data_IF_261659084774
#
_entry.id   IF_261659084774
#
_cell.length_a   1.000
_cell.length_b   1.000
_cell.length_c   1.000
_cell.angle_alpha   90.00
_cell.angle_beta   90.00
_cell.angle_gamma   90.00
#
_symmetry.space_group_name_H-M   'P 1'
#
loop_
_entity.id
_entity.type
_entity.pdbx_description
1 polymer ?
#
# COMPACT_ATOMS: atom_id res chain seq x y z
N UNK A 1 -17.89 8.98 12.29
CA UNK A 1 -18.30 7.86 11.14
C UNK A 1 -17.41 8.37 9.98
N UNK A 2 -16.96 7.25 8.97
CA UNK A 2 -15.55 7.49 8.14
C UNK A 2 -16.54 8.56 6.76
N UNK A 3 -15.74 9.39 6.55
CA UNK A 3 -15.92 9.95 5.85
C UNK A 3 -15.51 9.84 4.07
N UNK A 4 -15.97 10.11 2.82
CA UNK A 4 -14.63 9.46 1.68
C UNK A 4 -14.21 10.56 1.36
N UNK A 5 -13.16 9.99 1.08
CA UNK A 5 -11.51 11.36 0.89
C UNK A 5 -11.90 11.53 -0.66
N UNK A 6 -12.83 11.23 -1.27
CA UNK A 6 -13.05 12.00 -2.47
C UNK A 6 -14.53 12.68 -2.43
N UNK A 7 -15.48 12.58 -2.23
CA UNK A 7 -16.54 13.19 -1.80
C UNK A 7 -17.65 13.48 -0.66
N UNK A 8 -16.89 13.05 0.75
CA UNK A 8 -17.14 13.45 1.82
C UNK A 8 -18.78 12.49 2.49
N UNK A 9 -19.12 11.68 1.58
CA UNK A 9 -20.01 10.94 1.55
C UNK A 9 -19.35 9.89 2.73
N UNK A 10 -20.87 9.06 3.52
CA UNK A 10 -20.38 7.75 4.33
C UNK A 10 -19.35 7.01 3.54
N UNK A 11 -18.43 6.30 3.71
CA UNK A 11 -17.46 5.30 3.79
C UNK A 11 -17.16 3.69 4.21
N UNK A 12 -16.64 3.25 3.50
CA UNK A 12 -16.39 2.01 4.11
C UNK A 12 -14.21 1.97 4.14
N UNK A 13 -13.79 1.06 4.73
CA UNK A 13 -12.17 0.89 4.50
C UNK A 13 -12.00 -0.01 3.23
N UNK A 14 -11.39 0.58 2.09
CA UNK A 14 -10.40 0.12 1.10
C UNK A 14 -9.06 -0.38 1.78
N UNK A 15 -8.56 -2.11 1.09
CA UNK A 15 -7.31 -2.17 1.33
C UNK A 15 -6.52 -1.47 -0.17
N UNK A 16 -5.61 -0.47 -0.04
CA UNK A 16 -5.01 -0.49 -1.30
C UNK A 16 -4.09 -1.72 -1.73
N UNK A 17 -3.42 -2.25 -0.73
CA UNK A 17 -3.22 -3.76 -1.16
C UNK A 17 -3.67 -5.19 -0.36
N UNK A 18 -4.67 -5.51 -1.38
CA UNK A 18 -5.73 -6.21 -0.90
C UNK A 18 -5.25 -7.66 -0.30
N UNK A 19 -5.66 -7.70 0.58
CA UNK A 19 -5.55 -9.03 1.60
C UNK A 19 -4.94 -10.10 0.93
N UNK A 20 -5.85 -10.53 -0.07
CA UNK A 20 -5.21 -11.92 -1.08
C UNK A 20 -4.14 -11.38 -1.90
N UNK A 21 -3.32 -10.30 -1.31
CA UNK A 21 -2.69 -9.83 -2.53
C UNK A 21 -1.16 -9.66 -1.38
N UNK A 22 -1.53 -10.34 -0.22
CA UNK A 22 -0.85 -10.09 1.06
C UNK A 22 -0.52 -8.74 1.36
N UNK A 23 -1.54 -7.71 1.42
CA UNK A 23 -1.86 -6.64 2.47
C UNK A 23 -2.36 -6.67 3.43
N UNK A 24 -1.29 -5.98 4.70
CA UNK A 24 -1.71 -6.05 5.67
C UNK A 24 -2.47 -4.83 6.29
N UNK A 25 -3.53 -5.28 7.89
CA UNK A 25 -3.87 -3.88 7.88
C UNK A 25 -2.63 -3.02 8.99
N UNK A 26 -2.58 -1.47 8.25
CA UNK A 26 -2.36 -0.57 8.76
C UNK A 26 -2.61 0.98 7.82
N UNK A 27 -2.08 2.27 8.80
CA UNK A 27 -2.86 3.17 8.32
C UNK A 27 -2.62 3.72 6.89
N UNK A 28 -1.92 3.37 6.27
CA UNK A 28 -1.33 4.12 4.89
C UNK A 28 -1.97 2.69 4.11
N UNK A 29 -2.24 1.80 4.01
CA UNK A 29 -3.17 0.51 3.54
C UNK A 29 -4.35 1.19 3.14
N UNK A 30 -4.62 2.02 4.01
CA UNK A 30 -6.15 2.19 3.90
C UNK A 30 -6.28 3.23 3.05
N UNK A 31 -7.51 3.18 2.54
CA UNK A 31 -8.56 4.41 1.84
C UNK A 31 -9.60 4.24 2.47
N UNK A 32 -10.45 6.04 2.38
CA UNK A 32 -12.12 5.36 2.87
C UNK A 32 -12.86 5.83 1.61
N UNK A 33 -13.89 5.41 0.95
CA UNK A 33 -14.16 5.33 0.16
C UNK A 33 -15.49 4.92 0.08
N UNK A 34 -16.66 5.69 -0.62
CA UNK A 34 -18.04 5.32 -0.27
C UNK A 34 -18.17 4.46 -1.88
N UNK A 35 -19.64 3.46 -1.28
CA UNK A 35 -19.90 2.52 -2.10
C UNK A 35 -19.40 2.57 -3.30
N UNK A 36 -19.92 4.15 -4.39
CA UNK A 36 -19.63 4.52 -5.96
C UNK A 36 -17.97 4.48 -5.77
N UNK A 37 -17.45 5.39 -5.29
CA UNK A 37 -15.83 5.17 -5.36
C UNK A 37 -14.56 3.95 -4.56
N UNK A 38 -15.57 3.26 -4.06
CA UNK A 38 -14.95 1.70 -3.85
C UNK A 38 -15.49 0.75 -4.65
N UNK A 39 -16.59 0.50 -5.40
CA UNK A 39 -16.98 -0.86 -5.79
C UNK A 39 -17.66 -0.68 -7.11
N UNK A 40 -18.20 1.09 -6.91
CA UNK A 40 -18.31 1.16 -8.68
C UNK A 40 -17.64 1.17 -9.75
N UNK A 41 -18.08 1.76 -10.49
CA UNK A 41 -17.97 1.37 -12.52
C UNK A 41 -16.39 2.03 -12.09
N UNK A 42 -16.25 3.17 -11.57
CA UNK A 42 -14.80 4.01 -11.80
C UNK A 42 -13.74 3.72 -9.94
N UNK A 43 -14.03 2.77 -9.40
CA UNK A 43 -13.85 2.75 -8.04
C UNK A 43 -12.66 1.18 -8.48
N UNK A 44 -11.50 1.64 -7.29
CA UNK A 44 -10.44 0.61 -7.33
C UNK A 44 -10.47 -0.49 -7.54
N UNK A 45 -11.70 -1.30 -6.97
CA UNK A 45 -12.09 -2.96 -7.60
C UNK A 45 -12.50 -3.12 -8.90
N UNK A 46 -13.05 -2.29 -9.75
CA UNK A 46 -13.37 -2.16 -10.99
C UNK A 46 -12.13 -1.54 -12.12
N UNK A 47 -11.46 -0.90 -11.82
CA UNK A 47 -10.34 0.21 -12.23
C UNK A 47 -9.16 0.14 -12.14
N UNK A 48 -8.34 -0.81 -13.33
CA UNK A 48 -7.21 -1.14 -12.57
C UNK A 48 -5.76 0.03 -13.02
N UNK A 49 -6.48 1.05 -13.45
CA UNK A 49 -6.02 2.01 -13.82
C UNK A 49 -5.58 2.62 -12.13
N UNK A 50 -6.79 2.82 -11.91
CA UNK A 50 -7.06 3.82 -10.27
C UNK A 50 -6.40 3.02 -8.98
N UNK A 51 -6.49 1.19 -9.33
CA UNK A 51 -6.04 0.29 -7.81
C UNK A 51 -4.50 0.81 -8.47
N UNK A 52 -3.77 0.65 -9.56
CA UNK A 52 -2.31 0.75 -9.91
C UNK A 52 -1.40 2.49 -9.29
N UNK A 53 -2.76 3.53 -9.52
CA UNK A 53 -2.32 4.53 -9.10
C UNK A 53 -2.17 4.51 -7.66
N UNK A 54 -3.62 4.12 -6.62
CA UNK A 54 -3.13 4.15 -5.65
C UNK A 54 -2.01 3.15 -4.73
N UNK A 55 -1.53 2.12 -5.14
CA UNK A 55 -0.25 1.56 -4.91
C UNK A 55 0.84 2.35 -5.29
N UNK A 56 0.81 2.87 -6.45
CA UNK A 56 2.18 3.57 -6.55
C UNK A 56 1.88 4.65 -5.23
N UNK A 57 1.18 5.68 -5.18
CA UNK A 57 0.75 6.64 -3.72
C UNK A 57 1.68 5.80 -2.58
N UNK A 58 1.07 4.94 -2.60
CA UNK A 58 1.04 4.02 -0.98
C UNK A 58 2.78 3.97 -0.85
N UNK A 59 2.97 3.07 -2.22
CA UNK A 59 4.89 2.74 -2.04
C UNK A 59 5.47 4.26 -1.83
N UNK A 60 5.44 5.72 -2.40
CA UNK A 60 5.93 6.22 -2.40
C UNK A 60 5.98 7.19 -1.05
N UNK A 61 4.66 7.02 -0.55
CA UNK A 61 4.55 7.19 0.93
C UNK A 61 5.10 6.56 1.81
N UNK A 62 5.42 5.22 1.48
CA UNK A 62 6.31 4.30 2.12
C UNK A 62 7.89 4.88 2.28
N UNK A 63 8.21 5.13 0.83
CA UNK A 63 9.47 5.27 0.61
C UNK A 63 9.95 6.74 1.37
N UNK A 64 8.92 7.81 1.51
CA UNK A 64 9.42 9.49 2.00
C UNK A 64 8.98 8.83 3.28
N UNK A 65 8.14 8.08 4.54
CA UNK A 65 8.25 7.61 5.62
C UNK A 65 9.26 6.87 5.84
N UNK A 66 10.11 5.58 4.99
CA UNK A 66 10.90 4.72 5.67
C UNK A 66 12.26 5.04 4.78
N UNK A 67 12.90 6.38 4.84
CA UNK A 67 13.77 7.72 3.98
C UNK A 67 15.07 6.88 4.34
N UNK A 68 15.06 5.86 5.74
CA UNK A 68 16.91 5.41 5.84
C UNK A 68 16.82 4.12 5.36
N UNK A 69 18.54 3.83 4.94
CA UNK A 69 18.65 2.61 4.72
C UNK A 69 17.76 1.33 5.69
N UNK A 70 17.98 1.66 6.98
CA UNK A 70 17.71 0.51 8.34
C UNK A 70 16.97 1.39 9.12
N UNK A 71 16.03 0.27 9.29
CA UNK A 71 15.07 0.41 10.53
C UNK A 71 15.26 -0.52 11.77
N UNK A 72 15.26 -0.32 13.19
CA UNK A 72 15.07 -1.15 14.05
C UNK A 72 13.46 -1.86 14.27
N UNK A 73 13.14 -2.78 15.03
CA UNK A 73 11.51 -3.65 14.75
C UNK A 73 10.84 -2.22 15.68
N UNK A 74 11.14 -1.52 16.43
CA UNK A 74 10.57 -1.16 17.11
C UNK A 74 10.12 0.54 17.37
N UNK A 75 11.51 0.66 15.82
CA UNK A 75 11.11 1.96 14.96
C UNK A 75 9.96 1.69 14.11
N UNK A 76 9.79 0.81 13.33
CA UNK A 76 8.81 0.30 12.01
C UNK A 76 7.64 0.35 12.98
N UNK A 77 7.24 0.02 14.11
CA UNK A 77 6.20 -0.15 14.71
C UNK A 77 5.92 1.16 15.39
N UNK A 78 6.72 1.85 15.49
CA UNK A 78 6.18 3.38 15.54
C UNK A 78 5.83 4.28 14.09
N UNK A 79 6.60 4.40 13.25
CA UNK A 79 6.14 4.84 12.49
C UNK A 79 5.35 4.42 11.39
N UNK A 80 4.93 3.05 11.51
CA UNK A 80 3.87 2.26 10.71
C UNK A 80 2.72 2.15 11.34
N UNK A 81 2.58 2.58 12.83
CA UNK A 81 1.44 1.95 13.13
C UNK A 81 1.24 0.50 13.26
N UNK A 82 1.94 -0.38 12.76
CA UNK A 82 1.73 -1.21 13.08
C UNK A 82 1.81 -2.81 14.36
N UNK A 83 1.35 -3.75 14.97
CA UNK A 83 1.47 -3.87 16.29
C UNK A 83 2.88 -4.70 15.67
N UNK A 84 3.16 -5.22 16.83
CA UNK A 84 4.87 -5.92 17.48
C UNK A 84 4.77 -7.35 16.36
N UNK A 85 3.63 -7.97 17.10
CA UNK A 85 3.07 -9.29 16.84
C UNK A 85 3.35 -9.63 15.00
N UNK A 86 2.44 -8.68 14.49
CA UNK A 86 2.12 -8.27 12.75
C UNK A 86 3.27 -8.20 12.81
N UNK A 87 4.63 -7.54 12.92
CA UNK A 87 5.25 -7.10 12.54
C UNK A 87 6.83 -8.03 11.73
N UNK A 88 6.71 -8.74 13.29
CA UNK A 88 7.71 -9.99 13.71
C UNK A 88 7.23 -10.73 12.09
N UNK A 89 5.83 -11.24 12.24
CA UNK A 89 5.26 -12.25 11.31
C UNK A 89 5.54 -12.12 9.78
N UNK A 90 5.39 -10.81 9.64
CA UNK A 90 5.41 -9.97 7.93
C UNK A 90 6.79 -9.98 7.64
N UNK A 91 8.30 -9.77 8.44
CA UNK A 91 9.09 -9.39 8.81
C UNK A 91 10.13 -10.78 8.79
N UNK A 92 9.23 -11.93 8.86
CA UNK A 92 9.74 -13.22 9.50
C UNK A 92 11.35 -13.99 8.45
N UNK A 93 11.14 -13.43 7.52
CA UNK A 93 11.80 -13.50 6.31
C UNK A 93 12.78 -12.86 5.82
N UNK A 94 12.78 -11.67 6.31
CA UNK A 94 13.88 -10.43 5.75
C UNK A 94 14.96 -10.44 6.79
N UNK A 95 16.06 -10.34 6.14
CA UNK A 95 17.46 -10.20 7.02
C UNK A 95 17.58 -9.00 8.13
N UNK A 96 17.75 -9.27 9.18
CA UNK A 96 18.22 -8.63 9.93
C UNK A 96 19.28 -8.23 10.43
N UNK A 97 19.81 -6.93 9.83
CA UNK A 97 21.30 -6.66 9.84
C UNK A 97 21.37 -5.93 11.52
N UNK A 98 22.59 -5.87 11.74
CA UNK A 98 23.05 -5.08 13.07
C UNK A 98 22.23 -3.37 13.24
N UNK A 99 22.38 -3.10 12.20
CA UNK A 99 21.38 -1.69 12.16
C UNK A 99 19.82 -1.45 11.88
N UNK A 100 19.20 -3.35 11.67
CA UNK A 100 17.92 -3.63 11.70
C UNK A 100 17.96 -3.85 10.41
N UNK A 101 16.30 -3.67 9.52
CA UNK A 101 15.66 -4.34 8.53
C UNK A 101 15.93 -3.09 7.52
N UNK A 102 16.21 -3.75 6.29
CA UNK A 102 16.46 -2.97 5.31
C UNK A 102 14.99 -2.22 5.14
N UNK A 103 15.06 -0.63 4.52
CA UNK A 103 13.94 -0.11 4.35
C UNK A 103 13.03 -0.65 3.04
N UNK A 104 13.76 -0.98 1.85
CA UNK A 104 13.32 -1.79 0.94
C UNK A 104 12.67 -3.02 0.88
N UNK A 105 13.22 -4.16 1.84
CA UNK A 105 12.66 -5.36 2.42
C UNK A 105 11.44 -4.88 2.90
N UNK A 106 11.55 -4.10 3.69
CA UNK A 106 9.46 -3.92 4.43
C UNK A 106 8.92 -3.12 3.35
N UNK A 107 8.94 -2.42 3.02
CA UNK A 107 8.35 -2.01 1.55
C UNK A 107 7.72 -2.77 0.71
N UNK A 108 8.76 -3.47 0.18
CA UNK A 108 8.62 -4.93 -0.79
C UNK A 108 7.40 -5.55 -0.23
N UNK A 109 7.35 -6.05 1.52
CA UNK A 109 6.52 -6.95 2.12
C UNK A 109 5.19 -6.26 2.51
N UNK A 110 5.50 -5.10 3.02
CA UNK A 110 4.06 -4.27 3.13
C UNK A 110 2.91 -4.24 1.26
N UNK A 111 3.97 -3.66 0.53
CA UNK A 111 3.76 -3.70 -0.81
C UNK A 111 2.72 -5.58 -1.67
N UNK A 112 2.91 -5.96 -0.30
CA UNK A 112 2.47 -7.97 -1.33
C UNK A 112 3.56 -8.02 -1.87
N UNK A 113 4.66 -7.85 -1.85
CA UNK A 113 5.54 -8.85 -2.39
C UNK A 113 5.72 -8.06 -4.25
N UNK A 114 5.33 -7.36 -4.43
CA UNK A 114 5.59 -6.29 -5.31
C UNK A 114 5.85 -5.06 -5.72
N UNK A 115 6.49 -4.32 -6.65
CA UNK A 115 7.19 -3.15 -7.13
C UNK A 115 6.18 -2.26 -7.71
N UNK A 116 5.53 -0.90 -8.01
CA UNK A 116 5.08 -0.74 -8.65
C UNK A 116 5.92 0.49 -9.34
N UNK A 117 5.94 0.79 -10.52
CA UNK A 117 6.38 1.89 -11.30
C UNK A 117 5.53 2.34 -12.17
N UNK A 118 5.99 3.82 -12.22
CA UNK A 118 5.09 4.65 -13.40
C UNK A 118 5.31 4.17 -14.62
N UNK A 119 5.84 3.24 -15.09
CA UNK A 119 5.93 2.35 -16.48
C UNK A 119 4.81 1.40 -16.74
N UNK A 120 3.91 0.99 -15.20
CA UNK A 120 3.40 -0.10 -14.82
C UNK A 120 2.06 0.58 -15.79
N UNK A 121 1.75 2.23 -15.06
CA UNK A 121 1.00 2.94 -16.01
C UNK A 121 0.78 3.19 -17.71
N UNK A 122 2.01 3.69 -17.97
CA UNK A 122 2.20 3.54 -19.64
C UNK A 122 1.46 2.69 -19.81
N UNK A 123 2.16 1.44 -20.18
CA UNK A 123 1.97 0.18 -20.27
C UNK A 123 0.44 -0.72 -20.56
N UNK A 124 -0.11 0.43 -19.20
CA UNK A 124 -1.83 0.30 -19.50
C UNK A 124 -2.35 1.30 -20.08
N UNK A 125 -2.13 2.16 -20.40
CA UNK A 125 -2.16 3.18 -21.20
C UNK A 125 -2.44 2.55 -23.23
N UNK A 126 -0.70 2.36 -23.38
CA UNK A 126 -0.67 1.68 -24.55
C UNK A 126 -1.10 0.49 -25.00
N UNK A 127 -1.79 -0.42 -23.65
CA UNK A 127 -2.52 -1.63 -24.27
C UNK A 127 -4.29 -1.20 -24.53
N UNK A 128 -4.66 -0.18 -23.96
CA UNK A 128 -6.03 0.21 -24.25
C UNK A 128 -6.18 1.21 -25.50
N UNK A 129 -5.27 2.10 -25.66
CA UNK A 129 -4.82 2.26 -26.65
C UNK A 129 -4.63 1.68 -28.14
N UNK A 130 -4.54 0.82 -27.78
CA UNK A 130 -4.45 -0.47 -29.03
C UNK A 130 -5.64 -1.43 -29.44
N UNK A 131 -6.83 -0.95 -28.67
CA UNK A 131 -8.23 -1.62 -29.04
C UNK A 131 -8.98 -0.70 -29.05
#
# INVERSE_FOLDING_TARGET
>A
MLKCQICGKPADKHHIVYRSQGGVDFPLNFKYLCPEHHRGEYGPHKNRKLDLKYKLEMQQNLEKLLCKEFYTLDSLVTLLQINKGMLKKLLKDCRLYKEGYRSFDVIYRLMGRKTYTEYMMEEYYDFIANF
#
